data_IF_895121343352
#
_entry.id   IF_895121343352
#
_cell.length_a   1.000
_cell.length_b   1.000
_cell.length_c   1.000
_cell.angle_alpha   90.00
_cell.angle_beta   90.00
_cell.angle_gamma   90.00
#
_symmetry.space_group_name_H-M   'P 1'
#
loop_
_entity.id
_entity.type
_entity.pdbx_description
1 polymer ?
#
# COMPACT_ATOMS: atom_id res chain seq x y z
N UNK A 1 -10.02 2.82 -12.49
CA UNK A 1 -11.15 2.01 -12.41
C UNK A 1 -11.56 3.12 -11.31
N UNK A 2 -13.01 2.71 -11.46
CA UNK A 2 -14.15 3.51 -10.39
C UNK A 2 -13.82 2.99 -9.02
N UNK A 3 -13.42 3.46 -7.84
CA UNK A 3 -13.17 3.30 -6.82
C UNK A 3 -14.30 2.37 -5.70
N UNK A 4 -15.44 3.43 -5.94
CA UNK A 4 -16.83 2.65 -4.97
C UNK A 4 -17.75 1.17 -5.70
N UNK A 5 -17.32 1.21 -7.02
CA UNK A 5 -17.16 0.05 -7.70
C UNK A 5 -16.09 -1.05 -7.52
N UNK A 6 -15.23 -0.48 -7.21
CA UNK A 6 -14.16 -1.83 -6.85
C UNK A 6 -14.65 -2.25 -5.03
N UNK A 7 -14.61 -1.37 -4.32
CA UNK A 7 -15.17 -1.88 -3.05
C UNK A 7 -16.55 -2.40 -2.95
N UNK A 8 -17.86 -1.63 -3.63
CA UNK A 8 -18.53 -3.14 -3.90
C UNK A 8 -18.49 -4.44 -4.29
N UNK A 9 -17.69 -4.78 -5.00
CA UNK A 9 -17.42 -5.77 -5.18
C UNK A 9 -16.35 -6.45 -4.94
N UNK A 10 -15.37 -5.92 -3.85
CA UNK A 10 -14.18 -6.67 -3.06
C UNK A 10 -14.63 -7.79 -2.54
N UNK A 11 -14.33 -8.67 -1.88
CA UNK A 11 -14.13 -9.49 -1.06
C UNK A 11 -13.53 -9.46 0.12
N UNK A 12 -13.71 -8.80 1.23
CA UNK A 12 -13.29 -8.83 2.66
C UNK A 12 -12.40 -10.24 2.71
N UNK A 13 -10.95 -9.99 3.04
CA UNK A 13 -10.62 -11.61 3.82
C UNK A 13 -10.69 -11.93 5.00
N UNK A 14 -10.95 -11.18 6.09
CA UNK A 14 -10.94 -10.98 7.35
C UNK A 14 -11.89 -9.58 7.89
N UNK A 15 -11.92 -10.14 9.37
CA UNK A 15 -13.03 -9.08 10.02
C UNK A 15 -12.37 -7.66 9.47
N UNK A 16 -11.16 -7.63 9.98
CA UNK A 16 -10.26 -6.14 9.62
C UNK A 16 -10.93 -5.61 8.64
N UNK A 17 -10.68 -6.44 7.45
CA UNK A 17 -10.60 -5.91 5.97
C UNK A 17 -12.45 -5.27 5.67
N UNK A 18 -13.32 -6.20 6.38
CA UNK A 18 -14.53 -6.23 6.56
C UNK A 18 -15.37 -4.66 6.79
N UNK A 19 -14.71 -4.79 8.50
CA UNK A 19 -14.60 -3.35 8.95
C UNK A 19 -14.31 -1.84 7.96
N UNK A 20 -12.86 -2.29 7.14
CA UNK A 20 -12.36 -1.01 6.99
C UNK A 20 -12.60 -0.27 5.14
N UNK A 21 -12.83 -1.26 4.49
CA UNK A 21 -13.87 -1.41 3.32
C UNK A 21 -15.50 -0.91 3.80
N UNK A 22 -16.32 -1.14 4.63
CA UNK A 22 -17.30 -0.24 5.00
C UNK A 22 -17.38 0.98 5.33
N UNK A 23 -16.23 1.06 6.01
CA UNK A 23 -16.28 2.80 6.67
C UNK A 23 -15.61 3.38 5.56
N UNK A 24 -14.64 3.01 4.66
CA UNK A 24 -14.26 3.34 3.16
C UNK A 24 -15.56 3.91 2.73
N UNK A 25 -15.90 2.66 2.52
CA UNK A 25 -17.61 2.95 1.93
C UNK A 25 -17.99 3.97 2.39
N UNK A 26 -18.31 4.44 3.48
CA UNK A 26 -19.51 5.24 4.35
C UNK A 26 -19.10 6.76 3.80
N UNK A 27 -17.49 6.61 4.10
CA UNK A 27 -16.94 7.64 4.00
C UNK A 27 -17.38 8.50 2.76
N UNK A 28 -16.73 7.86 1.30
CA UNK A 28 -17.25 8.15 -0.49
C UNK A 28 -18.58 8.27 -0.35
N UNK A 29 -19.27 7.51 0.29
CA UNK A 29 -20.89 7.68 -0.39
C UNK A 29 -21.59 8.77 0.96
N UNK A 30 -20.94 9.08 1.82
CA UNK A 30 -20.92 10.60 2.46
C UNK A 30 -20.93 11.99 1.38
N UNK A 31 -20.05 11.71 0.42
CA UNK A 31 -19.16 12.04 -0.52
C UNK A 31 -17.71 13.23 0.33
N UNK A 32 -17.57 12.95 1.47
CA UNK A 32 -16.15 12.98 1.79
C UNK A 32 -15.47 13.01 0.82
N UNK A 33 -14.57 14.30 0.61
CA UNK A 33 -13.47 14.24 -0.47
C UNK A 33 -12.15 13.83 0.12
N UNK A 34 -12.16 12.52 -0.21
CA UNK A 34 -10.75 11.54 0.47
C UNK A 34 -9.55 11.38 -0.69
N UNK A 35 -9.43 12.17 -1.66
CA UNK A 35 -8.70 11.73 -2.97
C UNK A 35 -7.70 13.15 -2.39
N UNK A 36 -7.81 14.24 -1.63
CA UNK A 36 -6.92 14.92 -1.43
C UNK A 36 -6.34 15.07 -0.03
N UNK A 37 -4.77 15.17 0.13
CA UNK A 37 -4.57 15.80 1.62
C UNK A 37 -4.85 16.51 2.81
N UNK A 38 -5.60 17.61 1.79
CA UNK A 38 -6.65 18.81 2.30
C UNK A 38 -7.30 18.59 3.21
N UNK A 39 -8.15 16.95 3.36
CA UNK A 39 -8.70 16.39 4.27
C UNK A 39 -7.42 15.99 5.81
N UNK A 40 -7.49 16.55 6.08
CA UNK A 40 -6.52 16.67 7.41
C UNK A 40 -6.55 15.30 8.08
N UNK A 41 -8.45 15.36 8.32
CA UNK A 41 -8.35 13.80 9.06
C UNK A 41 -8.10 12.58 8.40
N UNK A 42 -8.69 12.81 7.55
CA UNK A 42 -8.00 10.75 6.56
C UNK A 42 -8.24 10.96 5.16
N UNK A 43 -7.66 10.83 4.25
CA UNK A 43 -7.26 10.42 2.88
C UNK A 43 -6.51 9.65 2.19
N UNK A 44 -6.77 9.89 0.84
CA UNK A 44 -6.57 7.94 0.23
C UNK A 44 -4.73 7.73 0.35
N UNK A 45 -4.93 6.74 0.37
CA UNK A 45 -3.42 6.28 -0.10
C UNK A 45 -3.85 4.92 -0.99
N UNK A 46 -2.40 4.32 -1.73
CA UNK A 46 -2.50 3.25 -2.43
C UNK A 46 -0.89 2.71 -2.44
N UNK A 47 -1.12 1.53 -2.15
CA UNK A 47 -0.21 0.67 -1.94
C UNK A 47 0.12 -0.53 -2.71
N UNK A 48 1.22 -1.17 -2.99
CA UNK A 48 1.46 -2.15 -3.84
C UNK A 48 2.25 -3.19 -2.82
N UNK A 49 1.78 -4.46 -3.27
CA UNK A 49 2.81 -5.58 -2.87
C UNK A 49 3.14 -6.14 -4.30
N UNK A 50 4.00 -5.47 -4.46
CA UNK A 50 4.93 -6.36 -5.47
C UNK A 50 5.99 -7.47 -5.38
N UNK A 51 5.67 -8.34 -6.16
CA UNK A 51 5.71 -9.69 -5.86
C UNK A 51 6.89 -10.15 -7.38
N UNK A 52 8.05 -11.29 -6.97
CA UNK A 52 8.33 -11.48 -8.18
C UNK A 52 7.50 -12.78 -9.07
N UNK A 53 7.35 -13.08 -10.58
CA UNK A 53 6.64 -13.61 -11.15
C UNK A 53 6.38 -15.34 -10.52
N UNK A 54 7.77 -16.11 -9.82
CA UNK A 54 7.54 -17.13 -9.35
C UNK A 54 7.02 -16.94 -7.64
N UNK A 55 6.43 -15.74 -7.40
CA UNK A 55 5.36 -15.22 -6.35
C UNK A 55 6.46 -15.82 -4.92
N UNK A 56 7.50 -15.99 -4.77
CA UNK A 56 8.62 -16.21 -3.95
C UNK A 56 8.95 -14.84 -3.31
N UNK A 57 9.45 -14.17 -4.02
CA UNK A 57 9.80 -12.56 -3.44
C UNK A 57 8.72 -11.56 -3.44
N UNK A 58 9.22 -10.66 -2.51
CA UNK A 58 8.08 -9.39 -2.48
C UNK A 58 9.95 -8.08 -2.50
N UNK A 59 9.04 -7.14 -2.84
CA UNK A 59 9.93 -5.61 -3.46
C UNK A 59 9.83 -4.80 -1.93
N UNK A 60 10.40 -4.57 -1.26
CA UNK A 60 10.48 -3.61 0.18
C UNK A 60 11.31 -2.20 0.10
N UNK A 61 10.95 -0.95 0.86
CA UNK A 61 11.68 -0.05 0.60
C UNK A 61 11.74 0.22 2.22
N UNK A 62 13.31 0.96 2.66
CA UNK A 62 13.38 1.22 4.11
C UNK A 62 12.86 2.61 4.06
N UNK A 63 11.87 2.80 4.85
CA UNK A 63 11.21 4.03 4.84
C UNK A 63 11.93 4.90 6.47
N UNK A 64 11.94 5.96 5.63
CA UNK A 64 13.34 7.37 6.62
C UNK A 64 12.27 7.54 7.82
N UNK A 65 11.27 7.69 7.67
CA UNK A 65 10.71 8.28 8.90
C UNK A 65 9.79 7.35 9.58
N UNK A 66 9.84 6.14 9.03
CA UNK A 66 8.97 4.86 10.17
C UNK A 66 10.48 4.17 10.42
N UNK A 67 11.76 4.44 9.96
CA UNK A 67 12.43 3.78 10.97
C UNK A 67 12.38 2.45 10.32
N UNK A 68 11.72 1.50 9.20
CA UNK A 68 11.29 0.18 8.66
C UNK A 68 11.73 0.08 7.15
N UNK A 69 11.36 -1.32 7.51
CA UNK A 69 10.92 -1.72 5.93
C UNK A 69 9.97 -1.85 5.88
N UNK A 70 9.22 -1.30 4.44
CA UNK A 70 7.60 -1.24 4.08
C UNK A 70 7.26 -1.67 3.04
N UNK A 71 5.89 -1.76 2.13
CA UNK A 71 5.76 -1.79 1.07
C UNK A 71 6.19 -0.45 0.44
N UNK A 72 5.61 -0.67 -0.97
CA UNK A 72 5.95 0.35 -1.83
C UNK A 72 4.09 1.48 -1.83
N UNK A 73 4.14 3.22 -1.97
CA UNK A 73 2.98 3.44 -2.44
C UNK A 73 3.31 4.92 -1.56
N UNK A 74 2.42 5.43 -2.04
CA UNK A 74 2.19 7.36 -2.11
C UNK A 74 0.35 7.45 -1.40
N UNK A 75 0.47 8.42 -1.81
CA UNK A 75 -0.89 9.59 -1.49
C UNK A 75 -1.36 9.49 -3.21
N UNK A 76 -2.99 9.34 -2.89
CA UNK A 76 -3.69 9.83 -4.17
C UNK A 76 -3.70 10.89 -4.83
N UNK A 77 -3.58 11.88 -4.16
CA UNK A 77 -3.41 13.35 -4.17
C UNK A 77 -4.32 14.51 -5.38
N UNK A 78 -5.35 14.07 -5.76
CA UNK A 78 -6.22 13.75 -6.41
C UNK A 78 -6.38 13.06 -8.03
N UNK A 79 -5.56 12.06 -7.79
CA UNK A 79 -5.45 11.32 -8.86
C UNK A 79 -6.55 10.20 -8.65
N UNK A 80 -7.20 9.56 -9.72
CA UNK A 80 -8.53 8.85 -9.16
C UNK A 80 -8.29 7.61 -10.43
N UNK A 81 -7.60 7.45 -10.67
CA UNK A 81 -6.52 6.09 -11.09
C UNK A 81 -5.56 5.30 -10.09
N UNK A 82 -6.50 5.10 -9.25
CA UNK A 82 -5.26 4.48 -8.01
C UNK A 82 -4.19 3.51 -8.91
N UNK A 83 -4.68 2.87 -9.69
CA UNK A 83 -3.25 1.51 -10.07
C UNK A 83 -2.51 2.14 -10.96
N UNK A 84 -2.29 3.38 -12.05
CA UNK A 84 -1.73 4.38 -12.34
C UNK A 84 -0.70 4.91 -10.92
N UNK A 85 -1.54 5.68 -9.78
CA UNK A 85 -0.93 5.77 -8.58
C UNK A 85 0.29 4.67 -7.88
N UNK A 86 -0.14 3.48 -8.07
CA UNK A 86 0.76 2.25 -6.95
C UNK A 86 2.09 1.96 -8.52
N UNK A 87 1.49 1.87 -9.79
CA UNK A 87 2.81 1.72 -10.50
C UNK A 87 3.78 2.74 -10.73
N UNK A 88 3.25 3.71 -10.82
CA UNK A 88 3.97 5.07 -10.69
C UNK A 88 5.12 5.39 -9.07
N UNK A 89 4.42 5.09 -7.90
CA UNK A 89 5.10 5.21 -6.61
C UNK A 89 6.20 3.95 -6.76
N UNK A 90 5.70 2.19 -7.21
CA UNK A 90 6.82 1.50 -6.98
C UNK A 90 7.85 2.07 -8.05
N UNK A 91 7.66 2.70 -9.55
CA UNK A 91 8.72 3.35 -10.08
C UNK A 91 9.33 4.64 -9.69
N UNK A 92 8.95 5.21 -9.24
CA UNK A 92 9.58 6.29 -8.58
C UNK A 92 10.49 5.61 -6.87
N UNK A 93 9.60 5.10 -6.07
CA UNK A 93 10.62 4.75 -5.05
C UNK A 93 12.14 2.95 -4.86
N UNK A 94 11.50 2.68 -6.26
CA UNK A 94 12.48 1.31 -6.20
C UNK A 94 12.86 1.71 -7.73
N UNK A 95 12.85 2.32 -8.47
CA UNK A 95 13.56 2.22 -9.86
C UNK A 95 12.66 0.89 -10.96
N UNK A 96 12.08 0.45 -10.25
CA UNK A 96 11.32 -1.17 -10.80
C UNK A 96 10.38 -0.75 -11.95
N UNK A 97 10.36 -1.12 -12.82
CA UNK A 97 8.98 -1.60 -13.73
C UNK A 97 8.07 -2.59 -13.25
N UNK A 98 6.98 -2.32 -12.62
CA UNK A 98 5.88 -3.60 -12.36
C UNK A 98 4.60 -3.77 -13.53
N UNK A 99 4.06 -4.67 -13.57
CA UNK A 99 2.89 -4.39 -13.88
C UNK A 99 1.62 -4.82 -13.21
N UNK A 100 0.31 -4.92 -13.58
CA UNK A 100 -0.24 -5.67 -12.37
C UNK A 100 -0.53 -6.73 -12.81
N UNK A 101 -0.78 -7.86 -11.73
CA UNK A 101 -1.71 -9.00 -11.82
C UNK A 101 -2.81 -9.36 -12.46
N UNK A 102 -3.55 -8.30 -11.73
CA UNK A 102 -4.89 -7.45 -12.20
C UNK A 102 -5.30 -6.32 -11.73
N UNK A 103 -6.42 -6.19 -12.03
CA UNK A 103 -6.86 -4.45 -11.81
C UNK A 103 -7.53 -4.42 -10.68
N UNK A 104 -8.10 -5.33 -10.39
CA UNK A 104 -8.77 -5.76 -8.79
C UNK A 104 -7.93 -5.22 -7.15
N UNK A 105 -8.82 -4.70 -6.02
CA UNK A 105 -7.94 -4.63 -5.02
C UNK A 105 -7.55 -5.66 -4.69
N UNK A 106 -6.33 -5.74 -4.33
CA UNK A 106 -5.66 -6.79 -3.62
C UNK A 106 -5.98 -6.95 -2.16
N UNK A 107 -5.48 -5.88 -1.27
CA UNK A 107 -6.51 -5.58 -0.28
C UNK A 107 -7.01 -3.95 0.28
N UNK A 108 -7.55 -4.22 1.60
CA UNK A 108 -8.11 -2.22 2.07
C UNK A 108 -7.54 -2.63 3.35
N UNK A 109 -7.23 -0.97 3.98
CA UNK A 109 -6.65 -0.99 5.56
C UNK A 109 -7.13 0.51 5.57
N UNK A 110 -7.41 0.64 7.05
CA UNK A 110 -7.73 2.02 7.14
C UNK A 110 -6.31 2.10 8.21
N UNK A 111 -4.71 3.00 8.30
CA UNK A 111 -3.78 2.96 9.02
C UNK A 111 -4.11 4.50 9.78
N UNK A 112 -3.65 4.14 10.80
CA UNK A 112 -3.37 5.50 11.48
C UNK A 112 -1.92 5.59 11.27
N UNK A 113 -2.02 7.19 11.41
CA UNK A 113 -0.67 7.69 11.42
C UNK A 113 -0.33 8.75 12.28
N UNK A 114 0.24 8.49 13.31
CA UNK A 114 0.84 9.83 14.16
C UNK A 114 1.18 10.97 13.44
N UNK A 115 1.00 12.02 14.53
CA UNK A 115 1.27 13.66 14.77
C UNK A 115 2.84 13.18 14.38
N UNK A 116 3.11 14.30 13.26
CA UNK A 116 4.73 14.02 13.02
C UNK A 116 5.14 15.53 12.37
N UNK A 117 6.39 15.66 12.84
CA UNK A 117 7.02 16.85 11.74
C UNK A 117 7.09 16.64 10.34
N UNK A 118 7.15 17.10 9.46
CA UNK A 118 7.41 17.00 8.02
C UNK A 118 7.95 18.53 7.56
N UNK A 119 9.30 18.45 7.17
CA UNK A 119 9.17 19.42 6.58
C UNK A 119 9.27 20.99 7.30
N UNK A 120 9.66 21.04 8.46
CA UNK A 120 9.69 21.66 9.06
C UNK A 120 7.68 22.21 9.50
N UNK A 121 6.78 21.54 9.21
CA UNK A 121 5.75 21.76 9.52
C UNK A 121 5.11 20.35 10.43
N UNK A 122 4.34 20.85 11.51
CA UNK A 122 3.68 19.86 12.64
C UNK A 122 2.45 19.30 11.37
N UNK A 123 2.35 17.82 11.05
CA UNK A 123 1.51 17.23 10.54
C UNK A 123 0.49 16.31 11.61
N UNK A 124 -0.57 16.66 11.83
CA UNK A 124 -1.92 16.01 12.94
C UNK A 124 -1.88 14.71 12.45
N UNK A 125 -2.02 13.56 13.40
CA UNK A 125 -2.54 12.74 13.56
C UNK A 125 -3.64 12.29 12.61
N UNK A 126 -3.71 11.44 11.65
CA UNK A 126 -4.77 10.98 11.20
C UNK A 126 -5.26 9.81 10.00
N UNK A 127 -5.85 9.72 9.62
CA UNK A 127 -6.18 8.21 9.12
C UNK A 127 -5.55 7.91 7.42
N UNK A 128 -5.15 6.87 6.79
CA UNK A 128 -4.59 6.83 5.49
C UNK A 128 -5.32 5.25 5.09
N UNK A 129 -6.99 6.16 4.35
CA UNK A 129 -8.00 5.09 3.55
C UNK A 129 -7.13 4.61 2.64
N UNK A 130 -6.44 3.49 2.72
CA UNK A 130 -5.44 2.49 2.17
C UNK A 130 -6.07 1.34 1.28
N UNK A 131 -5.84 1.69 0.24
CA UNK A 131 -5.81 0.47 -1.03
C UNK A 131 -4.78 -0.24 -1.27
N UNK A 132 -4.59 -1.05 -1.48
CA UNK A 132 -3.66 -2.26 -1.96
C UNK A 132 -3.87 -3.27 -3.75
N UNK A 133 -2.65 -2.78 -4.13
CA UNK A 133 -2.97 -3.53 -5.55
C UNK A 133 -1.60 -4.70 -5.33
N UNK A 134 -1.79 -5.81 -6.00
CA UNK A 134 -1.01 -6.93 -6.41
C UNK A 134 0.03 -6.67 -7.79
N UNK A 135 1.08 -6.39 -7.38
CA UNK A 135 2.02 -5.83 -9.07
C UNK A 135 2.73 -6.88 -9.21
N UNK A 136 3.47 -7.37 -10.20
CA UNK A 136 4.52 -8.10 -10.62
C UNK A 136 5.87 -7.39 -11.34
N UNK A 137 7.04 -7.82 -10.86
CA UNK A 137 8.57 -7.25 -11.11
C UNK A 137 9.32 -8.39 -11.09
N UNK A 138 10.24 -7.56 -12.61
CA UNK A 138 11.42 -8.57 -12.23
C UNK A 138 12.61 -8.28 -11.15
N UNK A 139 12.49 -9.78 -10.71
CA UNK A 139 13.37 -9.28 -9.27
C UNK A 139 14.97 -8.83 -9.95
N UNK A 140 15.57 -9.47 -11.23
CA UNK A 140 16.76 -9.31 -12.00
C UNK A 140 17.05 -7.51 -12.05
N UNK A 141 15.99 -7.18 -12.50
CA UNK A 141 16.08 -5.58 -12.74
C UNK A 141 16.84 -4.49 -11.96
N UNK A 142 17.81 -3.49 -12.53
CA UNK A 142 17.92 -2.83 -11.38
C UNK A 142 16.79 -1.96 -10.49
N UNK A 143 17.81 -2.11 -9.27
CA UNK A 143 16.92 -1.37 -8.35
C UNK A 143 17.36 -0.17 -7.64
N UNK A 144 16.67 0.75 -7.22
CA UNK A 144 17.49 2.23 -6.79
C UNK A 144 16.67 2.74 -5.53
N UNK A 145 17.02 3.32 -4.68
CA UNK A 145 16.19 4.02 -3.55
C UNK A 145 15.93 5.84 -4.22
N UNK A 146 14.86 6.44 -3.42
CA UNK A 146 14.47 7.65 -3.70
C UNK A 146 15.03 8.30 -2.24
N UNK A 147 16.26 8.83 -1.84
CA UNK A 147 16.55 9.40 -0.76
C UNK A 147 16.04 10.61 -0.15
N UNK A 148 15.04 11.08 -0.61
CA UNK A 148 13.85 11.67 0.02
C UNK A 148 12.64 11.56 1.30
N UNK A 149 12.40 9.73 0.30
CA UNK A 149 11.65 8.67 1.01
C UNK A 149 12.26 7.61 1.51
N UNK A 150 12.91 7.39 1.20
CA UNK A 150 14.07 5.84 1.59
C UNK A 150 15.41 5.61 1.39
N UNK A 151 15.69 5.07 1.96
CA UNK A 151 17.18 4.84 1.99
C UNK A 151 17.77 3.37 1.12
N UNK A 152 16.86 2.51 1.76
CA UNK A 152 17.12 1.27 1.05
C UNK A 152 16.05 0.68 0.15
N UNK A 153 16.46 -0.16 -1.20
CA UNK A 153 15.47 -0.95 -1.77
C UNK A 153 15.80 -2.29 -1.78
N UNK A 154 15.15 -3.35 -1.38
CA UNK A 154 15.31 -5.03 -1.81
C UNK A 154 14.30 -5.94 -1.81
N UNK A 155 14.60 -6.84 -2.06
CA UNK A 155 13.96 -8.24 -2.62
C UNK A 155 13.96 -9.28 -1.13
N UNK A 156 12.98 -9.69 -0.36
CA UNK A 156 12.94 -10.61 0.44
C UNK A 156 12.00 -11.71 0.32
N UNK A 157 12.61 -12.68 0.71
CA UNK A 157 11.09 -13.77 0.87
C UNK A 157 10.40 -13.23 1.35
N UNK A 158 8.58 -14.10 1.50
CA UNK A 158 7.51 -13.65 1.92
C UNK A 158 7.76 -13.06 3.23
N UNK A 159 8.03 -14.69 4.07
CA UNK A 159 7.74 -14.69 5.49
C UNK A 159 9.58 -13.68 5.74
N UNK A 160 10.61 -13.56 4.93
CA UNK A 160 11.68 -12.53 4.86
C UNK A 160 11.40 -10.66 5.02
N UNK A 161 10.28 -10.76 4.32
CA UNK A 161 9.52 -9.33 4.25
C UNK A 161 8.71 -9.14 5.78
N UNK A 162 7.95 -10.42 6.32
CA UNK A 162 7.18 -10.46 7.14
C UNK A 162 8.63 -9.70 8.65
N UNK A 163 9.03 -10.46 8.41
CA UNK A 163 10.67 -10.44 9.84
C UNK A 163 10.84 -9.07 9.80
N UNK A 164 11.39 -8.27 8.72
CA UNK A 164 12.13 -7.17 8.03
C UNK A 164 11.12 -5.74 8.47
N UNK A 165 10.55 -5.98 8.83
CA UNK A 165 8.70 -4.71 9.04
C UNK A 165 9.48 -4.66 10.93
N UNK A 166 9.59 -3.16 11.11
CA UNK A 166 9.92 -3.35 12.99
C UNK A 166 8.49 -2.75 13.20
N UNK A 167 7.41 -2.24 12.69
CA UNK A 167 6.51 -1.96 12.77
C UNK A 167 5.34 -2.95 13.30
N UNK A 168 5.24 -3.32 14.65
CA UNK A 168 4.35 -4.81 14.89
C UNK A 168 2.49 -4.85 13.90
N UNK A 169 2.37 -3.74 13.84
CA UNK A 169 0.85 -3.66 13.14
C UNK A 169 0.84 -3.91 11.63
N UNK A 170 1.96 -3.09 11.16
CA UNK A 170 1.87 -3.87 9.72
C UNK A 170 3.03 -4.93 9.52
N UNK A 171 3.47 -5.34 10.55
CA UNK A 171 4.04 -7.15 10.42
C UNK A 171 3.25 -8.15 10.70
N UNK A 172 2.32 -7.86 11.26
CA UNK A 172 1.88 -8.89 12.51
C UNK A 172 0.28 -8.51 12.09
N UNK A 173 -0.08 -7.79 11.38
CA UNK A 173 -1.81 -7.65 10.52
C UNK A 173 -1.56 -7.88 9.05
N UNK A 174 -0.87 -6.51 8.65
CA UNK A 174 -0.82 -5.98 7.31
C UNK A 174 -0.07 -7.14 6.55
N UNK A 175 1.05 -7.22 6.68
CA UNK A 175 2.06 -7.85 5.65
C UNK A 175 1.76 -9.78 5.54
N UNK A 176 1.79 -9.81 7.09
CA UNK A 176 1.15 -11.82 6.90
C UNK A 176 -0.38 -11.94 6.18
N UNK A 177 -1.03 -11.02 6.05
CA UNK A 177 -2.10 -11.09 5.68
C UNK A 177 -2.51 -11.26 4.43
N UNK A 178 -1.49 -10.26 3.40
CA UNK A 178 -1.23 -10.07 2.39
C UNK A 178 -0.17 -11.33 1.78
N UNK A 179 0.86 -11.57 2.67
CA UNK A 179 1.54 -13.21 2.13
C UNK A 179 0.07 -14.22 2.12
N UNK A 180 -0.66 -14.51 2.97
CA UNK A 180 -1.60 -15.31 3.42
C UNK A 180 -2.91 -15.36 1.85
N UNK A 181 -3.69 -14.06 1.53
CA UNK A 181 -4.15 -13.54 0.09
C UNK A 181 -3.26 -14.39 -0.89
N UNK A 182 -1.60 -13.90 -1.18
CA UNK A 182 -1.23 -14.73 -1.94
C UNK A 182 -1.23 -15.83 -1.79
N UNK A 183 -0.69 -16.78 -0.81
CA UNK A 183 -0.90 -18.32 -1.00
C UNK A 183 -1.88 -18.96 -1.49
N UNK A 184 -3.15 -18.85 -1.01
CA UNK A 184 -4.36 -19.30 -1.19
C UNK A 184 -4.81 -18.77 -2.23
N UNK A 185 -4.98 -17.43 -2.90
CA UNK A 185 -5.55 -17.31 -4.37
C UNK A 185 -5.18 -18.24 -5.66
N UNK A 186 -5.91 -18.73 -5.99
CA UNK A 186 -5.22 -19.43 -7.06
C UNK A 186 -6.19 -18.60 -8.27
N UNK A 187 -6.69 -17.41 -7.83
CA UNK A 187 -7.20 -16.77 -8.87
C UNK A 187 -6.35 -15.90 -9.38
N UNK A 188 -5.33 -14.99 -8.92
CA UNK A 188 -4.19 -13.97 -9.06
C UNK A 188 -3.38 -14.56 -9.66
#
# INVERSE_FOLDING_TARGET
MDLLSALYSYRPWNPQEARDTTELLRRLEAGEDLFHRENTAAHLTVSAWVVSPDRTRVLMAYHNLYDSWAWLGGHADGERDLLAVALREVREESGVSAVPVCDQLFSVEILPVSGHEKRGEYVSSHLHMNVTFLLEANPSAPIRSKPDENSRVAWFTLDGAVAASSEPWMRDRIYRKLNEKLRKSSNF
#
